data_IF_301684739397
#
_entry.id   IF_301684739397
#
_cell.length_a   1.000
_cell.length_b   1.000
_cell.length_c   1.000
_cell.angle_alpha   90.00
_cell.angle_beta   90.00
_cell.angle_gamma   90.00
#
_symmetry.space_group_name_H-M   'P 1'
#
loop_
_entity.id
_entity.type
_entity.pdbx_description
1 polymer ?
#
# COMPACT_ATOMS: atom_id res chain seq x y z
N UNK A 1 -23.37 -0.77 -47.81
CA UNK A 1 -23.51 -1.56 -46.19
C UNK A 1 -22.05 -2.00 -45.76
N UNK A 2 -22.40 -1.27 -44.46
CA UNK A 2 -21.34 -1.56 -43.21
C UNK A 2 -19.88 -2.37 -43.38
N UNK A 3 -18.90 -1.84 -42.99
CA UNK A 3 -17.99 -1.88 -42.39
C UNK A 3 -17.09 -1.37 -41.63
N UNK A 4 -17.99 -0.53 -40.85
CA UNK A 4 -17.31 -0.08 -39.91
C UNK A 4 -17.71 -0.41 -38.36
N UNK A 5 -17.96 -1.29 -37.51
CA UNK A 5 -18.31 -1.89 -36.58
C UNK A 5 -17.31 -2.98 -36.08
N UNK A 6 -16.56 -3.37 -36.67
CA UNK A 6 -15.48 -4.67 -36.61
C UNK A 6 -14.10 -4.16 -35.79
N UNK A 7 -13.76 -2.85 -36.52
CA UNK A 7 -12.37 -2.32 -35.83
C UNK A 7 -12.28 -2.17 -34.18
N UNK A 8 -13.46 -1.87 -33.47
CA UNK A 8 -13.75 -1.33 -32.19
C UNK A 8 -13.20 -2.10 -31.29
N UNK A 9 -13.92 -3.47 -31.40
CA UNK A 9 -13.46 -4.83 -30.82
C UNK A 9 -11.91 -5.33 -30.38
N UNK A 10 -11.35 -5.19 -31.76
CA UNK A 10 -9.78 -5.35 -31.30
C UNK A 10 -8.75 -4.56 -30.79
N UNK A 11 -9.49 -2.66 -30.51
CA UNK A 11 -7.89 -1.93 -30.41
C UNK A 11 -8.21 -1.74 -28.73
N UNK A 12 -9.44 -2.72 -27.82
CA UNK A 12 -9.40 -2.57 -26.48
C UNK A 12 -8.35 -3.44 -25.69
N UNK A 13 -7.75 -4.84 -26.26
CA UNK A 13 -7.11 -5.83 -25.75
C UNK A 13 -5.55 -5.60 -26.05
N UNK A 14 -4.91 -4.34 -26.36
CA UNK A 14 -4.14 -3.69 -26.89
C UNK A 14 -3.56 -2.94 -25.87
N UNK A 15 -4.32 -2.46 -24.99
CA UNK A 15 -4.01 -0.83 -24.05
C UNK A 15 -3.67 -1.58 -22.96
N UNK A 16 -3.92 -2.56 -22.50
CA UNK A 16 -3.64 -3.40 -20.73
C UNK A 16 -2.31 -4.27 -21.00
N UNK A 17 -1.59 -3.70 -20.62
CA UNK A 17 -0.26 -5.13 -20.85
C UNK A 17 0.60 -4.95 -18.78
N UNK A 18 0.35 -5.88 -18.55
CA UNK A 18 0.97 -6.38 -16.90
C UNK A 18 2.14 -7.17 -17.23
N UNK A 19 2.86 -6.57 -16.90
CA UNK A 19 4.93 -7.05 -16.28
C UNK A 19 4.86 -7.67 -14.78
N UNK A 20 5.56 -8.98 -15.02
CA UNK A 20 5.83 -9.28 -13.72
C UNK A 20 7.02 -9.50 -13.15
N UNK A 21 7.63 -8.27 -12.67
CA UNK A 21 8.61 -8.01 -12.12
C UNK A 21 9.16 -8.26 -10.85
N UNK A 22 8.50 -8.58 -9.92
CA UNK A 22 8.23 -9.15 -8.80
C UNK A 22 9.20 -10.25 -8.33
N UNK A 23 10.51 -9.39 -7.77
CA UNK A 23 11.75 -10.06 -7.10
C UNK A 23 10.95 -10.82 -5.85
N UNK A 24 10.39 -11.84 -5.84
CA UNK A 24 10.12 -12.31 -4.00
C UNK A 24 11.52 -13.03 -3.40
N UNK A 25 11.39 -12.39 -2.21
CA UNK A 25 12.11 -12.55 -1.62
C UNK A 25 12.03 -14.67 -1.12
N UNK A 26 13.36 -15.13 -1.48
CA UNK A 26 12.93 -16.68 -0.84
C UNK A 26 12.56 -16.80 0.27
N UNK A 27 11.89 -17.92 0.19
CA UNK A 27 10.78 -18.50 1.40
C UNK A 27 11.90 -18.32 3.16
N UNK A 28 12.90 -18.65 2.64
CA UNK A 28 13.92 -18.97 3.58
C UNK A 28 14.37 -17.40 4.33
N UNK A 29 14.60 -16.25 3.22
CA UNK A 29 15.03 -14.83 3.58
C UNK A 29 13.49 -14.43 4.51
N UNK A 30 12.70 -14.74 4.26
CA UNK A 30 11.07 -14.11 5.06
C UNK A 30 10.93 -15.18 5.84
N UNK A 31 11.55 -16.27 6.51
CA UNK A 31 11.67 -16.89 7.54
C UNK A 31 12.32 -16.15 8.41
N UNK A 32 13.78 -15.94 7.67
CA UNK A 32 14.90 -15.25 8.77
C UNK A 32 14.37 -14.02 9.06
N UNK A 33 13.59 -12.70 8.10
CA UNK A 33 12.87 -11.37 8.30
C UNK A 33 11.81 -11.65 9.72
N UNK A 34 11.39 -12.87 10.06
CA UNK A 34 10.39 -13.12 10.81
C UNK A 34 10.81 -13.46 11.90
N UNK A 35 11.62 -14.13 12.21
CA UNK A 35 12.75 -14.73 13.16
C UNK A 35 13.19 -13.64 13.76
N UNK A 36 14.24 -13.18 12.76
CA UNK A 36 14.79 -11.50 13.31
C UNK A 36 14.18 -10.60 14.02
N UNK A 37 12.80 -10.68 13.09
CA UNK A 37 11.56 -9.50 14.03
C UNK A 37 11.49 -10.10 15.72
N UNK A 38 11.09 -10.87 15.91
CA UNK A 38 10.24 -11.79 16.75
C UNK A 38 11.61 -12.34 17.95
N UNK A 39 12.49 -12.34 17.68
CA UNK A 39 13.36 -12.39 18.61
C UNK A 39 14.50 -11.22 19.29
N UNK A 40 13.87 -10.22 18.40
CA UNK A 40 14.33 -8.84 18.57
C UNK A 40 14.05 -8.54 19.95
N UNK A 41 15.12 -7.44 20.62
CA UNK A 41 14.35 -6.74 22.46
C UNK A 41 13.18 -6.27 21.86
N UNK A 42 12.91 -5.57 21.28
CA UNK A 42 11.74 -4.96 20.63
C UNK A 42 10.89 -5.68 19.19
N UNK A 43 9.90 -6.72 19.75
CA UNK A 43 9.39 -7.39 19.09
C UNK A 43 9.05 -6.90 17.65
N UNK A 44 8.74 -7.15 16.55
CA UNK A 44 8.07 -6.00 15.30
C UNK A 44 7.84 -7.51 14.57
N UNK A 45 7.11 -7.51 13.59
CA UNK A 45 6.41 -8.04 12.27
C UNK A 45 6.42 -6.74 10.90
N UNK A 46 7.19 -7.19 10.02
CA UNK A 46 7.14 -6.05 9.12
C UNK A 46 5.62 -6.14 8.49
N UNK A 47 5.01 -4.57 8.32
CA UNK A 47 3.66 -4.26 7.95
C UNK A 47 3.29 -5.26 6.43
N UNK A 48 4.38 -5.16 5.54
CA UNK A 48 3.90 -6.23 4.67
C UNK A 48 3.14 -7.21 4.66
N UNK A 49 3.13 -7.91 5.72
CA UNK A 49 2.18 -9.14 6.27
C UNK A 49 0.47 -8.65 6.84
N UNK A 50 0.46 -7.35 6.82
CA UNK A 50 -1.02 -7.09 7.13
C UNK A 50 -1.53 -7.18 5.58
N UNK A 51 -0.90 -7.17 4.55
CA UNK A 51 -1.77 -6.86 3.00
C UNK A 51 -1.74 -8.48 2.76
N UNK A 52 -1.92 -9.25 2.85
CA UNK A 52 -2.32 -10.24 2.74
C UNK A 52 -3.91 -10.66 1.81
N UNK A 53 -4.50 -11.11 1.27
CA UNK A 53 -6.20 -11.64 0.78
C UNK A 53 -7.01 -11.26 1.72
N UNK A 54 -6.66 -11.45 2.95
CA UNK A 54 -7.43 -11.01 3.77
C UNK A 54 -7.53 -10.00 4.64
N UNK A 55 -6.41 -9.40 4.69
CA UNK A 55 -6.02 -7.83 5.59
C UNK A 55 -5.77 -7.12 4.39
N UNK A 56 -6.09 -6.93 3.16
CA UNK A 56 -6.27 -6.63 1.91
C UNK A 56 -7.98 -5.84 2.31
N UNK A 57 -9.28 -7.10 2.26
CA UNK A 57 -10.12 -6.67 2.31
C UNK A 57 -10.70 -6.00 4.08
N UNK A 58 -10.17 -6.34 4.33
CA UNK A 58 -10.42 -5.20 5.84
C UNK A 58 -9.83 -3.72 5.71
N UNK A 59 -8.57 -4.07 5.48
CA UNK A 59 -8.04 -2.23 5.10
C UNK A 59 -9.08 -1.76 4.52
N UNK A 60 -10.19 -2.28 3.15
CA UNK A 60 -10.68 -2.00 2.70
C UNK A 60 -12.03 -1.23 3.23
N UNK A 61 -12.12 -2.20 4.22
CA UNK A 61 -13.43 -1.87 4.99
C UNK A 61 -13.00 -0.59 6.14
N UNK A 62 -11.68 -0.83 6.47
CA UNK A 62 -11.22 0.33 7.81
C UNK A 62 -11.49 1.53 6.67
N UNK A 63 -10.89 1.94 5.27
CA UNK A 63 -10.96 3.06 4.38
C UNK A 63 -12.40 3.83 4.73
N UNK A 64 -13.40 2.92 4.93
CA UNK A 64 -15.07 3.37 4.78
C UNK A 64 -15.46 3.52 5.82
N UNK A 65 -14.56 3.84 6.68
CA UNK A 65 -15.17 3.95 8.96
C UNK A 65 -14.82 5.74 8.76
N UNK A 66 -16.42 5.97 9.66
CA UNK A 66 -16.01 7.22 9.80
C UNK A 66 -14.89 7.95 10.65
N UNK A 67 -14.27 6.68 11.44
CA UNK A 67 -13.29 7.17 12.22
C UNK A 67 -11.79 7.44 11.68
N UNK A 68 -11.63 6.03 10.09
CA UNK A 68 -10.71 6.49 9.66
C UNK A 68 -10.69 7.90 8.57
N UNK A 69 -10.39 8.82 9.00
CA UNK A 69 -10.80 9.83 8.31
C UNK A 69 -9.55 10.04 7.10
N UNK A 70 -8.03 9.73 7.46
CA UNK A 70 -6.88 10.09 6.74
C UNK A 70 -7.68 9.69 4.76
N UNK A 71 -8.22 8.28 4.56
CA UNK A 71 -8.86 7.76 3.46
C UNK A 71 -9.79 9.07 2.61
N UNK A 72 -10.97 9.77 3.69
CA UNK A 72 -11.75 10.49 3.32
C UNK A 72 -11.52 11.98 3.18
N UNK A 73 -10.68 12.28 3.83
CA UNK A 73 -9.33 13.60 3.44
C UNK A 73 -8.51 13.32 2.58
N UNK A 74 -8.17 12.69 2.26
CA UNK A 74 -6.88 12.39 1.09
C UNK A 74 -8.29 12.61 -0.16
N UNK A 75 -8.76 11.77 -0.46
CA UNK A 75 -9.88 12.28 -1.51
C UNK A 75 -10.70 13.56 -2.08
N UNK A 76 -10.29 14.32 -0.57
CA UNK A 76 -10.85 15.39 -0.87
C UNK A 76 -9.94 16.85 -1.11
N UNK A 77 -9.02 16.28 -0.72
CA UNK A 77 -7.66 16.76 -1.01
C UNK A 77 -7.28 16.86 -2.58
N UNK A 78 -7.66 15.23 -2.82
CA UNK A 78 -7.06 15.07 -4.42
C UNK A 78 -7.91 15.62 -5.25
N UNK A 79 -9.18 16.11 -4.67
CA UNK A 79 -10.03 16.84 -5.95
C UNK A 79 -9.89 18.03 -6.15
N UNK A 80 -9.57 19.04 -4.87
CA UNK A 80 -9.11 20.11 -5.17
C UNK A 80 -7.54 20.32 -5.96
N UNK A 81 -6.55 19.00 -5.38
CA UNK A 81 -5.40 19.20 -6.37
C UNK A 81 -5.60 19.28 -7.72
N UNK A 82 -6.56 18.21 -7.97
CA UNK A 82 -6.74 17.71 -9.72
C UNK A 82 -6.90 18.79 -10.37
N UNK A 83 -6.92 20.20 -10.09
CA UNK A 83 -7.83 21.26 -10.61
C UNK A 83 -6.42 22.02 -11.65
N UNK A 84 -5.31 21.95 -10.08
CA UNK A 84 -4.02 22.61 -10.47
C UNK A 84 -3.01 21.82 -11.21
N UNK A 85 -3.14 20.43 -11.06
CA UNK A 85 -2.43 19.28 -11.76
C UNK A 85 -2.97 18.83 -13.10
N UNK A 86 -4.18 19.32 -13.55
CA UNK A 86 -4.67 18.93 -14.62
C UNK A 86 -4.29 18.57 -16.04
N UNK A 87 -3.51 20.04 -16.14
CA UNK A 87 -2.30 20.52 -17.77
C UNK A 87 -1.50 19.24 -17.42
N UNK A 88 -0.62 19.13 -15.95
CA UNK A 88 0.46 18.48 -15.98
C UNK A 88 0.47 17.00 -16.54
N UNK A 89 -0.79 16.02 -16.15
CA UNK A 89 -1.24 15.05 -16.35
C UNK A 89 -1.54 14.33 -17.73
N UNK A 90 -2.21 15.61 -18.86
CA UNK A 90 -2.25 15.69 -20.18
C UNK A 90 -1.39 14.81 -21.16
N UNK A 91 -0.20 14.79 -20.80
CA UNK A 91 0.65 14.15 -21.17
C UNK A 91 1.62 13.51 -20.65
N UNK A 92 1.32 13.29 -19.33
CA UNK A 92 2.03 12.29 -18.31
C UNK A 92 2.45 11.37 -18.92
N UNK A 93 2.95 10.15 -18.05
CA UNK A 93 3.28 9.12 -17.58
C UNK A 93 2.57 9.06 -16.14
N UNK A 94 1.05 8.77 -15.85
CA UNK A 94 1.51 8.69 -14.04
C UNK A 94 1.75 7.53 -13.79
N UNK A 95 2.49 7.26 -12.90
CA UNK A 95 3.14 6.49 -11.84
C UNK A 95 2.20 6.19 -10.32
N UNK A 96 1.62 5.22 -10.48
CA UNK A 96 0.98 5.33 -8.88
C UNK A 96 1.76 3.66 -8.00
N UNK A 97 2.27 4.45 -6.76
CA UNK A 97 3.32 3.16 -5.66
C UNK A 97 1.98 2.76 -5.05
N UNK A 98 1.89 1.43 -4.70
CA UNK A 98 0.82 0.98 -4.39
C UNK A 98 -0.18 1.38 -4.44
N UNK A 99 -0.65 0.72 -5.74
CA UNK A 99 -2.04 1.28 -6.14
C UNK A 99 -3.30 0.96 -5.69
N UNK A 100 -3.54 -0.11 -4.75
CA UNK A 100 -4.63 -0.22 -4.50
C UNK A 100 -5.61 -0.44 -5.37
N UNK A 101 -7.26 0.07 -4.77
CA UNK A 101 -8.44 -0.07 -5.45
C UNK A 101 -8.97 1.21 -6.26
N UNK A 102 -7.67 1.75 -7.26
CA UNK A 102 -7.54 2.68 -7.88
C UNK A 102 -9.02 3.69 -7.67
N UNK A 103 -9.03 3.99 -6.36
CA UNK A 103 -10.49 4.76 -6.09
C UNK A 103 -10.07 6.22 -6.44
N UNK A 104 -8.28 6.32 -5.55
CA UNK A 104 -7.65 8.00 -5.64
C UNK A 104 -7.00 8.20 -7.18
N UNK A 105 -6.36 7.65 -7.68
CA UNK A 105 -6.00 7.48 -9.14
C UNK A 105 -7.54 8.06 -9.85
N UNK A 106 -8.55 7.37 -10.43
CA UNK A 106 -9.67 7.92 -10.82
C UNK A 106 -10.27 8.98 -10.58
N UNK A 107 -9.97 9.81 -8.93
CA UNK A 107 -9.93 11.57 -9.19
C UNK A 107 -9.31 12.34 -9.80
N UNK A 108 -8.20 12.06 -9.96
CA UNK A 108 -7.21 12.44 -10.84
C UNK A 108 -7.28 12.48 -12.23
N UNK A 109 -7.64 11.36 -13.23
CA UNK A 109 -8.09 10.49 -14.36
C UNK A 109 -9.42 11.34 -14.35
N UNK A 110 -10.50 11.79 -14.08
CA UNK A 110 -11.80 12.56 -13.90
C UNK A 110 -11.53 14.20 -14.32
N UNK A 111 -10.54 14.51 -13.87
CA UNK A 111 -10.19 15.91 -13.75
C UNK A 111 -9.24 16.14 -15.35
N UNK A 112 -8.79 14.87 -16.05
CA UNK A 112 -8.13 15.05 -17.33
C UNK A 112 -9.17 14.98 -18.61
N UNK A 113 -9.20 16.32 -19.09
CA UNK A 113 -10.24 15.85 -20.53
C UNK A 113 -10.37 14.37 -21.11
N UNK A 114 -11.48 14.36 -21.50
CA UNK A 114 -11.41 13.10 -22.46
C UNK A 114 -10.92 12.88 -23.41
N UNK A 115 -10.43 14.19 -24.44
CA UNK A 115 -9.82 14.09 -25.21
C UNK A 115 -8.13 13.38 -25.26
N UNK A 116 -7.77 13.78 -23.92
CA UNK A 116 -6.32 13.49 -23.48
C UNK A 116 -6.41 12.00 -23.06
N UNK A 117 -7.15 11.54 -23.00
CA UNK A 117 -6.95 10.07 -22.44
C UNK A 117 -6.36 9.10 -23.06
N UNK A 118 -6.56 9.18 -24.57
CA UNK A 118 -5.80 8.49 -25.51
C UNK A 118 -3.86 8.83 -25.68
N UNK A 119 -3.56 10.01 -24.85
CA UNK A 119 -2.23 10.21 -25.01
C UNK A 119 -1.74 9.58 -23.59
N UNK A 120 -2.44 9.35 -22.84
CA UNK A 120 -2.53 8.83 -21.46
C UNK A 120 -1.78 7.92 -20.93
N UNK A 121 -0.66 7.34 -20.28
CA UNK A 121 -0.38 6.23 -19.75
C UNK A 121 -0.32 6.09 -18.63
N UNK A 122 -0.87 5.02 -17.37
CA UNK A 122 -0.83 4.88 -16.49
C UNK A 122 -0.29 3.36 -15.83
N UNK A 123 0.71 3.50 -14.81
CA UNK A 123 1.54 2.63 -14.48
C UNK A 123 1.24 2.07 -13.16
N UNK A 124 0.51 1.46 -12.77
CA UNK A 124 0.05 0.91 -11.23
C UNK A 124 1.28 -0.15 -10.99
N UNK A 125 1.75 0.31 -9.73
CA UNK A 125 3.24 -0.26 -9.25
C UNK A 125 2.71 -1.31 -8.28
N UNK A 126 2.67 -2.33 -7.73
CA UNK A 126 1.98 -2.97 -6.98
C UNK A 126 2.67 -4.31 -6.40
N UNK A 127 2.56 -4.53 -5.44
CA UNK A 127 3.09 -6.08 -5.11
C UNK A 127 2.02 -7.39 -5.52
N UNK A 128 0.80 -6.58 -5.27
CA UNK A 128 -0.54 -7.22 -5.50
C UNK A 128 -1.34 -7.64 -6.99
N UNK A 129 -0.78 -8.94 -7.60
CA UNK A 129 -1.24 -9.03 -9.20
C UNK A 129 -2.82 -8.95 -9.30
N UNK A 130 -3.42 -9.13 -8.17
CA UNK A 130 -4.86 -9.09 -7.99
C UNK A 130 -5.58 -7.48 -7.91
N UNK A 131 -4.78 -7.04 -7.38
CA UNK A 131 -5.27 -5.56 -7.27
C UNK A 131 -4.63 -4.55 -8.79
N UNK A 132 -3.67 -4.89 -9.16
CA UNK A 132 -3.39 -4.62 -10.87
C UNK A 132 -4.61 -4.44 -11.56
N UNK A 133 -4.83 -5.98 -11.74
CA UNK A 133 -5.79 -6.32 -12.70
C UNK A 133 -7.68 -5.99 -12.49
N UNK A 134 -7.97 -6.06 -11.06
CA UNK A 134 -8.84 -5.52 -10.94
C UNK A 134 -8.77 -4.12 -11.03
N UNK A 135 -7.75 -3.08 -10.81
CA UNK A 135 -7.78 -1.59 -11.28
C UNK A 135 -7.72 -1.48 -12.89
N UNK A 136 -6.72 -2.39 -13.33
CA UNK A 136 -6.98 -2.47 -14.80
C UNK A 136 -8.20 -2.39 -15.51
N UNK A 137 -8.66 -3.38 -15.06
CA UNK A 137 -10.55 -4.10 -15.42
C UNK A 137 -11.37 -2.61 -15.14
N UNK A 138 -11.32 -1.87 -13.77
CA UNK A 138 -12.35 -0.97 -13.57
C UNK A 138 -11.65 0.51 -14.82
N UNK A 139 -10.57 0.98 -14.63
CA UNK A 139 -10.16 2.14 -15.14
C UNK A 139 -10.64 1.79 -17.01
N UNK A 140 -10.22 1.12 -17.08
CA UNK A 140 -10.39 0.54 -18.93
C UNK A 140 -11.63 0.73 -19.29
N UNK A 141 -12.94 0.20 -18.20
CA UNK A 141 -14.00 0.32 -17.95
C UNK A 141 -14.42 1.89 -18.20
N UNK A 142 -13.75 2.38 -17.26
CA UNK A 142 -14.28 3.68 -17.15
C UNK A 142 -13.74 4.65 -17.70
N UNK A 143 -12.35 5.12 -18.01
CA UNK A 143 -11.67 5.68 -18.93
C UNK A 143 -11.61 4.97 -20.52
N UNK A 144 -12.34 5.24 -21.63
CA UNK A 144 -12.03 4.55 -22.76
C UNK A 144 -11.03 5.05 -23.16
N UNK A 145 -9.83 4.76 -23.98
CA UNK A 145 -8.55 5.54 -24.54
C UNK A 145 -7.11 5.23 -23.56
N UNK A 146 -7.17 5.07 -22.41
CA UNK A 146 -6.16 5.06 -21.22
C UNK A 146 -5.39 3.85 -21.95
N UNK A 147 -4.13 3.93 -21.48
CA UNK A 147 -2.82 2.93 -21.41
C UNK A 147 -2.34 2.48 -20.34
N UNK A 148 -2.99 0.89 -20.05
CA UNK A 148 -2.41 0.49 -18.83
C UNK A 148 -1.25 -0.40 -18.49
N UNK A 149 -0.08 0.39 -18.17
CA UNK A 149 0.89 -1.01 -17.89
C UNK A 149 1.29 -0.80 -16.56
N UNK A 150 0.23 -2.11 -15.49
CA UNK A 150 0.65 -2.86 -14.80
C UNK A 150 1.81 -3.53 -14.26
N UNK A 151 2.49 -3.20 -13.62
CA UNK A 151 3.80 -3.42 -13.21
C UNK A 151 3.90 -4.11 -11.68
N UNK A 152 3.70 -4.98 -11.20
CA UNK A 152 3.77 -6.05 -9.96
C UNK A 152 5.07 -6.27 -9.69
N UNK A 153 5.66 -5.61 -8.76
CA UNK A 153 6.76 -5.11 -8.34
C UNK A 153 7.12 -4.53 -6.78
N UNK A 154 7.90 -4.70 -6.18
CA UNK A 154 8.02 -4.05 -4.64
C UNK A 154 9.03 -2.80 -4.91
N UNK A 155 7.97 -1.71 -5.29
CA UNK A 155 8.55 -0.05 -5.47
C UNK A 155 9.41 0.64 -4.23
N UNK A 156 9.44 -0.05 -3.19
CA UNK A 156 10.55 0.12 -2.31
C UNK A 156 11.95 -0.43 -2.71
N UNK A 157 12.19 -0.84 -3.73
CA UNK A 157 13.74 -1.75 -3.99
C UNK A 157 13.35 -1.88 -5.69
N UNK A 158 12.64 -1.65 -6.10
CA UNK A 158 12.77 -1.67 -7.95
C UNK A 158 11.68 -1.25 -9.11
N UNK A 159 12.20 0.28 -8.53
CA UNK A 159 11.28 1.36 -9.43
C UNK A 159 12.33 1.59 -10.62
N UNK A 160 13.45 0.99 -11.23
CA UNK A 160 14.19 0.83 -11.79
C UNK A 160 13.56 0.43 -13.47
N UNK A 161 12.56 -0.76 -12.94
CA UNK A 161 11.67 -1.31 -13.59
C UNK A 161 10.29 -0.49 -14.40
N UNK A 162 10.41 0.97 -13.72
CA UNK A 162 9.49 1.46 -14.12
C UNK A 162 9.64 2.18 -15.63
N UNK A 163 8.99 2.20 -16.74
CA UNK A 163 9.53 2.76 -17.87
C UNK A 163 10.30 3.65 -17.92
N UNK A 164 11.09 4.77 -18.86
CA UNK A 164 11.59 5.86 -18.83
C UNK A 164 10.45 6.66 -19.57
N UNK A 165 10.35 7.63 -19.60
CA UNK A 165 8.97 8.81 -20.38
C UNK A 165 9.66 10.15 -20.34
N UNK A 166 9.07 10.98 -21.37
CA UNK A 166 9.46 11.84 -21.40
C UNK A 166 8.68 12.88 -20.87
N UNK A 167 7.93 12.55 -19.49
CA UNK A 167 6.90 13.46 -18.63
C UNK A 167 6.72 12.43 -17.77
N UNK A 168 7.03 11.68 -16.30
CA UNK A 168 6.11 11.38 -15.63
C UNK A 168 5.80 11.49 -13.98
N UNK A 169 4.35 11.36 -14.03
CA UNK A 169 3.77 11.73 -12.64
C UNK A 169 3.90 10.71 -11.79
N UNK A 170 4.64 11.33 -10.46
CA UNK A 170 4.37 9.92 -9.66
C UNK A 170 3.42 10.09 -8.48
N UNK A 171 2.74 9.34 -7.73
CA UNK A 171 1.86 9.39 -6.79
C UNK A 171 2.31 7.91 -5.86
N UNK A 172 2.35 9.13 -4.70
CA UNK A 172 2.90 7.95 -3.44
C UNK A 172 1.64 8.21 -2.85
N UNK A 173 0.55 7.87 -2.60
CA UNK A 173 -0.48 8.25 -1.85
C UNK A 173 -0.80 7.63 -0.29
N UNK A 174 -1.92 7.38 0.09
CA UNK A 174 -2.47 6.70 1.38
C UNK A 174 -1.33 7.15 3.03
N UNK A 175 -0.70 7.71 2.89
CA UNK A 175 0.09 8.55 3.92
C UNK A 175 0.93 7.35 3.84
N UNK A 176 1.36 6.01 2.99
CA UNK A 176 1.83 4.89 2.85
C UNK A 176 3.58 5.13 3.58
N UNK A 177 3.72 6.60 2.99
CA UNK A 177 5.06 6.81 3.56
C UNK A 177 5.15 6.87 5.10
N UNK A 178 4.52 6.90 6.06
CA UNK A 178 4.25 7.24 7.63
C UNK A 178 4.50 5.21 8.16
N UNK A 179 4.52 4.74 6.69
CA UNK A 179 4.58 2.85 7.80
C UNK A 179 6.05 2.59 7.74
N UNK A 180 6.99 3.47 6.90
CA UNK A 180 8.32 3.53 6.90
C UNK A 180 9.15 4.27 8.16
N UNK A 181 10.00 3.65 8.79
CA UNK A 181 10.76 4.37 9.46
C UNK A 181 11.31 5.62 9.01
N UNK A 182 11.39 6.82 9.50
CA UNK A 182 12.48 7.74 9.32
C UNK A 182 13.95 7.68 8.06
N UNK A 183 14.56 6.53 8.51
CA UNK A 183 15.41 6.06 7.86
C UNK A 183 15.11 5.39 6.43
N UNK A 184 14.16 4.65 6.16
CA UNK A 184 13.90 4.16 4.90
C UNK A 184 13.13 5.10 4.16
N UNK A 185 12.22 5.94 5.01
CA UNK A 185 11.35 6.91 4.21
C UNK A 185 12.77 7.44 3.37
N UNK A 186 13.48 8.05 4.26
CA UNK A 186 14.37 8.79 3.44
C UNK A 186 15.01 8.24 2.23
N UNK A 187 16.18 7.20 2.75
CA UNK A 187 16.52 6.52 1.38
C UNK A 187 15.36 5.89 0.29
N UNK A 188 14.23 5.58 0.44
CA UNK A 188 13.00 5.56 -0.53
C UNK A 188 12.94 6.74 -1.43
N UNK A 189 12.70 8.08 -0.49
CA UNK A 189 12.45 9.44 -1.46
C UNK A 189 13.56 9.91 -2.11
N UNK A 190 15.28 9.18 -1.77
CA UNK A 190 16.39 9.63 -2.20
C UNK A 190 16.45 8.59 -3.18
N UNK A 191 16.33 7.27 -3.44
CA UNK A 191 16.11 6.37 -4.59
C UNK A 191 15.20 6.88 -5.75
N UNK A 192 13.57 7.08 -4.64
CA UNK A 192 12.92 7.94 -6.15
C UNK A 192 13.50 9.27 -6.81
N UNK A 193 14.02 9.66 -6.47
CA UNK A 193 14.91 11.06 -6.63
C UNK A 193 15.97 10.81 -8.18
N UNK A 194 16.74 10.08 -7.35
CA UNK A 194 17.57 9.43 -8.28
C UNK A 194 16.91 8.59 -9.50
N UNK A 195 15.79 8.49 -9.71
CA UNK A 195 14.71 7.62 -10.73
C UNK A 195 14.03 8.59 -11.39
N UNK A 196 13.94 9.38 -10.85
CA UNK A 196 13.01 11.06 -11.78
C UNK A 196 13.89 11.83 -12.20
N UNK A 197 13.34 12.33 -13.56
CA UNK A 197 14.41 12.77 -14.35
C UNK A 197 13.65 14.43 -14.93
N UNK A 198 14.45 15.37 -14.80
CA UNK A 198 14.12 16.92 -14.47
C UNK A 198 12.76 17.19 -15.49
N UNK A 199 11.69 17.66 -14.62
CA UNK A 199 10.91 18.01 -15.25
C UNK A 199 9.50 16.28 -14.18
N UNK A 200 9.68 15.38 -14.21
CA UNK A 200 9.16 14.66 -13.38
C UNK A 200 8.35 15.49 -12.28
N UNK A 201 7.02 15.14 -11.35
CA UNK A 201 6.86 15.32 -10.55
C UNK A 201 6.49 14.60 -9.63
N UNK A 202 6.44 14.71 -8.01
CA UNK A 202 5.45 13.71 -6.91
C UNK A 202 4.78 14.32 -6.51
N UNK A 203 3.67 13.38 -6.50
CA UNK A 203 2.22 13.76 -5.63
C UNK A 203 2.37 12.75 -4.38
N UNK A 204 2.82 13.48 -3.30
CA UNK A 204 3.26 13.05 -2.31
C UNK A 204 1.67 12.72 -0.96
N UNK A 205 1.03 11.84 -0.34
CA UNK A 205 -0.20 12.12 0.41
C UNK A 205 0.49 11.52 1.67
N UNK A 206 0.09 12.40 2.60
CA UNK A 206 1.06 12.36 4.12
C UNK A 206 -0.10 12.95 4.88
N UNK A 207 -0.06 12.34 5.93
CA UNK A 207 -0.68 12.93 7.12
C UNK A 207 -0.18 13.67 8.11
N UNK A 208 -0.79 14.33 8.73
CA UNK A 208 -0.18 15.79 9.47
C UNK A 208 -0.78 15.29 11.24
N UNK A 209 0.63 15.69 11.94
CA UNK A 209 0.19 15.72 13.54
C UNK A 209 -1.18 16.57 13.49
N UNK A 210 -2.04 16.19 14.33
CA UNK A 210 -3.53 16.88 14.89
C UNK A 210 -3.82 16.44 16.23
N UNK A 211 -4.67 17.05 16.37
CA UNK A 211 -5.64 16.31 17.86
C UNK A 211 -5.44 14.89 18.04
N UNK A 212 -4.64 14.18 19.31
CA UNK A 212 -4.22 13.24 19.81
C UNK A 212 -5.25 11.77 19.78
N UNK A 213 -6.79 12.48 20.17
CA UNK A 213 -7.73 11.37 20.08
C UNK A 213 -8.02 11.07 18.53
N UNK A 214 -8.59 12.31 17.89
CA UNK A 214 -8.34 11.94 16.26
C UNK A 214 -7.56 10.62 16.02
N UNK A 215 -6.32 10.75 16.21
CA UNK A 215 -5.04 10.07 15.58
C UNK A 215 -5.56 8.70 16.17
N UNK A 216 -5.84 8.87 17.28
CA UNK A 216 -5.74 7.30 17.78
C UNK A 216 -7.30 6.77 17.48
N UNK A 217 -8.41 7.44 17.54
CA UNK A 217 -9.92 6.89 17.10
C UNK A 217 -9.42 6.05 15.37
N UNK A 218 -8.81 7.08 14.77
CA UNK A 218 -8.76 6.01 13.44
C UNK A 218 -7.99 4.74 13.16
N UNK A 219 -7.41 4.53 14.24
CA UNK A 219 -6.89 3.27 14.56
C UNK A 219 -7.30 2.32 15.72
N UNK A 220 -8.20 2.64 16.30
CA UNK A 220 -8.78 2.06 17.45
C UNK A 220 -10.39 2.39 16.98
N UNK A 221 -10.88 1.30 15.61
CA UNK A 221 -12.52 1.92 15.47
C UNK A 221 -13.51 1.59 16.61
N UNK A 222 -14.04 1.82 16.82
CA UNK A 222 -15.87 1.47 17.63
C UNK A 222 -16.05 0.09 17.04
N UNK A 223 -16.08 0.05 15.66
CA UNK A 223 -16.23 -1.67 15.18
C UNK A 223 -15.26 -2.83 15.35
N UNK A 224 -14.42 -2.80 15.48
CA UNK A 224 -13.10 -3.28 16.17
C UNK A 224 -12.52 -4.14 14.76
N UNK A 225 -12.70 -3.47 13.42
CA UNK A 225 -11.88 -3.99 12.61
C UNK A 225 -10.60 -3.41 11.98
N UNK A 226 -9.79 -2.37 12.56
CA UNK A 226 -8.32 -2.28 13.10
C UNK A 226 -7.56 -3.60 13.33
N UNK A 227 -8.43 -3.25 14.64
CA UNK A 227 -8.46 -4.68 15.37
C UNK A 227 -8.08 -6.24 14.83
N UNK A 228 -9.07 -6.58 14.15
CA UNK A 228 -9.27 -7.81 13.01
C UNK A 228 -8.03 -7.29 12.38
N UNK A 229 -7.88 -6.40 11.19
CA UNK A 229 -7.23 -6.31 10.17
C UNK A 229 -5.28 -6.99 10.98
N UNK A 230 -4.84 -5.89 12.16
CA UNK A 230 -3.92 -6.45 13.49
C UNK A 230 -3.71 -7.70 13.32
N UNK A 231 -4.47 -8.13 13.84
CA UNK A 231 -4.14 -9.33 14.34
C UNK A 231 -4.49 -10.42 13.27
N UNK A 232 -4.98 -10.52 12.17
CA UNK A 232 -4.42 -11.32 11.09
C UNK A 232 -3.19 -11.27 10.57
N UNK A 233 -2.31 -10.13 10.81
CA UNK A 233 -0.77 -10.84 10.51
C UNK A 233 -0.18 -12.23 11.87
N UNK A 234 -0.76 -12.70 12.31
CA UNK A 234 -0.69 -13.52 13.04
C UNK A 234 -0.79 -14.85 12.23
N UNK A 235 -2.29 -14.85 11.64
CA UNK A 235 -2.21 -15.71 10.34
C UNK A 235 -1.19 -15.95 9.68
N UNK A 236 -0.74 -14.81 9.00
CA UNK A 236 -0.01 -14.85 7.95
C UNK A 236 1.49 -15.13 8.61
N UNK A 237 2.13 -14.94 9.03
CA UNK A 237 3.24 -15.45 10.24
C UNK A 237 3.34 -16.98 9.83
N UNK A 238 1.81 -17.21 10.86
CA UNK A 238 1.53 -18.71 11.08
C UNK A 238 2.22 -19.39 9.84
N UNK A 239 1.16 -19.18 8.54
CA UNK A 239 1.20 -19.59 7.56
C UNK A 239 2.50 -20.00 6.52
N UNK A 240 3.26 -18.64 6.99
CA UNK A 240 5.08 -18.54 6.07
C UNK A 240 5.79 -18.99 6.49
N UNK A 241 5.97 -18.76 8.10
CA UNK A 241 6.85 -19.24 9.27
C UNK A 241 6.38 -20.85 10.05
N UNK A 242 5.55 -21.08 10.00
CA UNK A 242 5.06 -22.45 10.44
C UNK A 242 4.87 -22.32 12.38
N UNK A 243 4.78 -20.80 12.37
CA UNK A 243 4.61 -20.16 13.83
C UNK A 243 3.27 -21.02 14.41
N UNK A 244 3.07 -21.11 15.51
CA UNK A 244 1.96 -21.70 16.51
C UNK A 244 0.81 -20.32 16.94
N UNK A 245 1.05 -19.11 16.50
CA UNK A 245 0.13 -18.06 17.54
C UNK A 245 -1.53 -18.06 17.45
N UNK A 246 -1.74 -18.15 18.78
CA UNK A 246 -3.39 -17.90 18.56
C UNK A 246 -3.44 -16.34 18.80
N UNK A 247 -4.33 -15.96 17.83
CA UNK A 247 -4.58 -14.38 17.45
C UNK A 247 -4.94 -14.07 19.16
N UNK A 248 -5.98 -14.74 19.43
CA UNK A 248 -6.68 -14.46 20.43
C UNK A 248 -6.50 -14.98 21.97
N UNK A 249 -5.23 -14.50 21.93
CA UNK A 249 -4.44 -14.55 23.14
C UNK A 249 -3.55 -12.93 23.09
N UNK A 250 -3.92 -12.04 21.90
CA UNK A 250 -3.41 -10.92 21.77
C UNK A 250 -4.47 -9.92 21.88
N UNK A 251 -4.32 -8.75 22.43
CA UNK A 251 -5.02 -7.54 22.34
C UNK A 251 -4.22 -6.50 21.61
N UNK A 252 -5.46 -5.87 20.34
CA UNK A 252 -4.87 -4.67 19.33
C UNK A 252 -4.25 -3.54 20.09
N UNK A 253 -3.46 -2.67 19.95
CA UNK A 253 -3.40 -1.66 20.43
C UNK A 253 -2.31 -1.15 19.61
N UNK A 254 -3.19 0.40 19.49
CA UNK A 254 -2.68 1.29 18.56
C UNK A 254 -2.72 3.17 19.70
N UNK A 255 -1.23 3.50 19.54
CA UNK A 255 -1.91 4.57 20.33
C UNK A 255 -0.88 5.78 19.57
N UNK A 256 -0.96 7.38 20.01
CA UNK A 256 0.30 8.21 19.44
C UNK A 256 1.53 8.43 20.42
N UNK A 257 2.80 8.00 19.27
CA UNK A 257 3.99 8.09 20.46
C UNK A 257 4.56 9.74 19.98
N UNK A 258 4.30 10.50 21.08
CA UNK A 258 4.43 11.48 20.44
C UNK A 258 5.97 11.59 20.49
N UNK A 259 6.95 11.07 21.08
CA UNK A 259 8.55 11.20 20.61
C UNK A 259 8.59 10.90 19.60
N UNK A 260 8.17 10.07 18.26
CA UNK A 260 8.70 9.52 17.08
C UNK A 260 7.54 10.67 16.14
N UNK A 261 6.05 11.34 16.85
CA UNK A 261 5.15 12.19 16.02
C UNK A 261 4.38 11.33 15.09
N UNK A 262 3.85 9.82 15.63
CA UNK A 262 3.21 9.07 14.83
C UNK A 262 2.08 7.68 15.64
N UNK A 263 1.05 7.30 14.92
CA UNK A 263 0.58 6.45 15.80
C UNK A 263 1.74 4.70 15.05
N UNK A 264 1.37 4.34 16.45
CA UNK A 264 1.94 3.03 16.19
C UNK A 264 1.36 1.42 16.33
N UNK A 265 1.15 0.63 15.87
CA UNK A 265 -0.05 -0.28 16.04
C UNK A 265 0.25 -1.61 16.58
N UNK A 266 0.55 -2.20 17.56
CA UNK A 266 0.53 -3.26 18.41
C UNK A 266 0.13 -4.55 18.37
N UNK A 267 0.25 -5.38 18.50
CA UNK A 267 -0.47 -6.80 19.16
C UNK A 267 0.41 -7.16 20.63
N UNK A 268 -0.58 -6.57 22.16
CA UNK A 268 -0.10 -7.12 23.14
C UNK A 268 -0.68 -8.53 23.89
N UNK A 269 0.36 -8.87 24.29
CA UNK A 269 0.19 -10.69 24.69
C UNK A 269 -0.23 -10.47 26.29
N UNK A 270 -1.78 -11.47 26.11
CA UNK A 270 -2.54 -11.55 27.16
C UNK A 270 -2.46 -12.05 28.29
N UNK A 271 -0.99 -13.03 28.20
CA UNK A 271 -0.21 -14.22 28.58
C UNK A 271 1.11 -14.28 28.33
N UNK A 272 2.25 -15.19 29.04
CA UNK A 272 3.26 -15.56 29.15
C UNK A 272 2.93 -16.87 27.76
N UNK A 273 3.81 -16.55 26.59
CA UNK A 273 3.76 -17.70 25.74
C UNK A 273 5.25 -18.03 24.99
N UNK A 274 5.27 -19.24 24.87
CA UNK A 274 6.49 -19.99 23.53
C UNK A 274 5.51 -20.14 22.49
N UNK A 275 6.26 -19.38 21.76
CA UNK A 275 5.48 -19.70 20.56
C UNK A 275 7.04 -20.71 19.24
N UNK A 276 6.19 -21.61 19.36
CA UNK A 276 7.12 -22.59 18.53
C UNK A 276 7.05 -22.50 16.98
N UNK A 277 8.06 -22.72 16.09
CA UNK A 277 7.98 -22.91 14.35
C UNK A 277 9.24 -24.29 14.16
N UNK A 278 9.14 -25.27 13.30
CA UNK A 278 9.81 -25.85 13.24
C UNK A 278 10.67 -25.39 11.77
N UNK A 279 10.69 -24.44 11.47
CA UNK A 279 11.60 -23.42 10.50
C UNK A 279 12.38 -22.27 11.29
N UNK A 280 11.76 -21.86 12.89
CA UNK A 280 13.31 -20.87 13.42
C UNK A 280 13.64 -21.54 14.67
N UNK A 281 15.06 -21.87 14.57
CA UNK A 281 15.84 -22.64 15.29
C UNK A 281 15.63 -21.81 16.84
N UNK A 282 15.27 -20.94 16.85
CA UNK A 282 15.38 -19.86 18.15
C UNK A 282 14.21 -20.08 18.85
N UNK A 283 14.04 -20.35 20.15
CA UNK A 283 12.91 -20.12 20.87
C UNK A 283 12.37 -18.74 20.94
N UNK A 284 10.91 -18.35 20.42
CA UNK A 284 10.26 -17.10 20.53
C UNK A 284 9.48 -16.84 22.03
N UNK A 285 10.15 -16.53 22.99
CA UNK A 285 9.31 -16.64 24.35
C UNK A 285 8.73 -14.73 24.30
N UNK A 286 7.25 -15.06 24.56
CA UNK A 286 6.50 -13.85 24.58
C UNK A 286 6.11 -13.37 26.10
N UNK A 287 6.09 -12.36 26.97
CA UNK A 287 5.66 -12.32 28.67
C UNK A 287 4.16 -11.55 28.23
N UNK A 288 3.71 -11.86 29.27
CA UNK A 288 2.60 -11.51 29.08
C UNK A 288 2.52 -9.52 29.35
N UNK A 289 2.09 -9.09 28.63
CA UNK A 289 1.71 -7.56 28.91
C UNK A 289 3.45 -7.01 27.56
N UNK A 290 3.89 -7.88 27.32
CA UNK A 290 4.85 -7.50 26.17
C UNK A 290 4.22 -7.34 24.67
N UNK A 291 4.51 -6.44 24.24
CA UNK A 291 4.14 -5.95 22.54
C UNK A 291 4.85 -6.08 21.43
N UNK A 292 4.25 -6.76 20.47
CA UNK A 292 4.88 -6.85 19.03
C UNK A 292 4.30 -5.95 17.99
N UNK A 293 5.48 -5.00 17.86
CA UNK A 293 5.29 -3.98 16.81
C UNK A 293 4.50 -3.90 15.62
N UNK A 294 3.92 -3.55 14.80
CA UNK A 294 3.07 -4.44 13.76
C UNK A 294 3.16 -2.84 12.49
N UNK A 295 3.37 -2.17 12.67
CA UNK A 295 2.79 -1.23 11.92
C UNK A 295 2.93 0.81 12.22
N UNK A 296 3.56 1.51 11.56
CA UNK A 296 3.34 2.69 11.75
C UNK A 296 2.85 3.17 10.64
N UNK A 297 2.27 4.88 11.67
CA UNK A 297 1.38 5.84 10.38
C UNK A 297 1.65 7.04 11.24
#
# INVERSE_FOLDING_TARGET
MNVSCLEEGRNLKSRVAIEHSLTKPGAEAVIESIAAGLTSEKKHISCVYLYDAVGSKLFEKITGLDEYYPARIEKSLLKDAAIYICDFLRDADIVELGSGDCSKISILLDAVPSHCLHSLRYIPVDVSHSAIDESARILSGRFPGITINGVIADFMNQLDIVPDGSKRFFCFLGSTIGNLSRTDALDFITYLGEIMSSGDMLLLGADMVKDIDMLEKAYNDSQGITAEFNLNILNVVNSLAKTDFVPGKFEHLAFYNDKLSRIEMHLKAGEDMEIASPLIDENIFIRKGETIHTENS
#
